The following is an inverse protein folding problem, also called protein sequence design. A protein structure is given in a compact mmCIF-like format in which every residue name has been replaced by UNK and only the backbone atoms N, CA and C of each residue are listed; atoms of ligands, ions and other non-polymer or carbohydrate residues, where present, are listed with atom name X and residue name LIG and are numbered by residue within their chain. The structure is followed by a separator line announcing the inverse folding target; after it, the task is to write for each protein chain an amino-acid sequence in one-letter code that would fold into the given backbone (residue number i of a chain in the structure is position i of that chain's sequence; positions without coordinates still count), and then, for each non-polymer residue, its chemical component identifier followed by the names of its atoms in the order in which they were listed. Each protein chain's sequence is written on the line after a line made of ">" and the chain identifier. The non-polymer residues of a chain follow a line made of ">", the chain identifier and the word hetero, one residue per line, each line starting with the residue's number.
data_IF_854677770858
#
_entry.id   IF_854677770858
#
_cell.length_a   1.000
_cell.length_b   1.000
_cell.length_c   1.000
_cell.angle_alpha   90.00
_cell.angle_beta   90.00
_cell.angle_gamma   90.00
#
_symmetry.space_group_name_H-M   'P 1'
#
loop_
_entity.id
_entity.type
_entity.pdbx_description
1 polymer ?
#
# COMPACT_ATOMS: atom_id res chain seq x y z
N UNK A 1 -19.31 7.14 16.14
CA UNK A 1 -19.19 6.68 14.84
C UNK A 1 -17.56 6.68 14.85
N UNK A 2 -16.99 5.27 14.63
CA UNK A 2 -15.49 4.99 14.42
C UNK A 2 -14.86 6.24 12.80
N UNK A 3 -14.18 7.03 13.23
CA UNK A 3 -13.96 7.88 12.01
C UNK A 3 -12.89 6.95 11.32
N UNK A 4 -13.32 6.39 9.97
CA UNK A 4 -12.35 5.99 9.07
C UNK A 4 -11.41 7.06 9.06
N UNK A 5 -9.97 6.03 9.05
CA UNK A 5 -8.53 6.76 8.75
C UNK A 5 -8.34 6.67 7.46
N UNK A 6 -8.03 8.54 6.40
CA UNK A 6 -8.08 8.21 5.53
C UNK A 6 -6.52 8.19 4.94
N UNK A 7 -6.13 7.78 4.61
CA UNK A 7 -4.72 7.39 3.90
C UNK A 7 -4.52 8.45 2.69
N UNK A 8 -4.35 9.50 1.78
CA UNK A 8 -4.77 10.43 1.13
C UNK A 8 -5.85 9.98 0.12
N UNK A 9 -6.75 10.06 1.23
CA UNK A 9 -8.08 10.07 0.83
C UNK A 9 -8.57 8.01 0.25
N UNK A 10 -8.27 7.23 1.07
CA UNK A 10 -8.26 6.40 1.00
C UNK A 10 -7.88 5.62 1.85
N UNK A 11 -9.30 4.55 1.56
CA UNK A 11 -8.92 3.66 3.17
C UNK A 11 -7.85 2.91 3.15
N UNK A 12 -7.79 2.12 4.00
CA UNK A 12 -6.56 1.06 4.75
C UNK A 12 -6.86 -0.16 4.04
N UNK A 13 -6.25 -0.79 3.42
CA UNK A 13 -6.17 -2.18 3.68
C UNK A 13 -5.47 -3.33 4.38
N UNK A 14 -6.72 -3.76 5.33
CA UNK A 14 -5.80 -4.49 6.96
C UNK A 14 -6.75 -5.93 6.71
N UNK A 15 -6.64 -6.53 7.84
CA UNK A 15 -6.82 -8.27 7.57
C UNK A 15 -8.23 -8.44 7.75
N UNK A 16 -8.88 -7.71 8.35
CA UNK A 16 -10.45 -7.82 8.25
C UNK A 16 -11.14 -6.75 7.04
N UNK A 17 -10.40 -6.05 6.31
CA UNK A 17 -10.95 -4.92 5.04
C UNK A 17 -11.61 -5.88 4.21
N UNK A 18 -11.17 -6.78 3.92
CA UNK A 18 -11.64 -7.50 2.57
C UNK A 18 -10.91 -6.87 1.00
N UNK A 19 -10.42 -6.22 1.32
CA UNK A 19 -9.90 -4.96 0.59
C UNK A 19 -8.29 -5.71 -0.68
N UNK A 20 -8.26 -5.28 -1.61
CA UNK A 20 -7.46 -5.15 -2.16
C UNK A 20 -6.41 -4.18 -2.97
N UNK A 21 -5.38 -3.60 -2.72
CA UNK A 21 -4.51 -2.70 -3.09
C UNK A 21 -3.39 -3.16 -4.01
N UNK A 22 -3.75 -2.21 -5.06
CA UNK A 22 -2.99 -2.68 -6.60
C UNK A 22 -2.63 -1.59 -6.49
N UNK A 23 -0.92 -1.37 -7.05
CA UNK A 23 -0.26 -0.59 -7.32
C UNK A 23 1.10 -0.84 -8.54
N UNK A 24 1.31 0.12 -8.78
CA UNK A 24 2.63 0.26 -9.84
C UNK A 24 3.95 0.33 -9.70
N UNK A 25 4.55 -0.86 -10.02
CA UNK A 25 6.05 -0.96 -9.54
C UNK A 25 6.68 -0.87 -10.67
N UNK A 26 7.21 0.14 -10.86
CA UNK A 26 8.51 0.64 -11.94
C UNK A 26 9.87 1.02 -11.90
N UNK A 27 10.10 -0.54 -12.37
CA UNK A 27 11.77 -0.75 -12.05
C UNK A 27 12.35 -0.56 -13.72
N UNK A 28 13.42 1.07 -13.08
CA UNK A 28 13.89 1.11 -14.27
C UNK A 28 15.62 0.30 -14.27
N UNK A 29 15.40 -0.27 -15.47
CA UNK A 29 16.32 -1.45 -15.85
C UNK A 29 16.84 -1.02 -16.48
N UNK A 30 18.48 -1.16 -16.47
CA UNK A 30 19.88 -0.54 -17.29
C UNK A 30 19.83 -1.40 -18.48
N UNK A 31 19.99 -1.22 -19.44
CA UNK A 31 20.28 -1.42 -20.71
C UNK A 31 21.56 -1.56 -21.84
N UNK A 32 22.11 -1.98 -22.28
CA UNK A 32 23.16 -1.08 -23.47
C UNK A 32 22.44 -0.11 -24.48
N UNK A 33 21.18 0.08 -24.40
CA UNK A 33 20.46 1.42 -25.29
C UNK A 33 19.88 2.69 -24.07
N UNK A 34 20.44 2.17 -23.04
CA UNK A 34 19.49 3.55 -21.86
C UNK A 34 18.80 2.83 -20.95
N UNK A 35 17.98 3.36 -20.26
CA UNK A 35 17.50 2.55 -18.92
C UNK A 35 15.95 2.88 -19.67
N UNK A 36 14.83 1.49 -19.11
CA UNK A 36 13.38 0.80 -19.53
C UNK A 36 13.10 0.86 -18.79
N UNK A 37 11.57 1.79 -18.80
CA UNK A 37 11.14 1.45 -17.27
C UNK A 37 10.36 -0.17 -17.71
N UNK A 38 10.34 -1.16 -16.58
CA UNK A 38 9.57 -2.33 -16.88
C UNK A 38 8.16 -2.11 -15.50
N UNK A 39 7.02 -1.95 -16.03
CA UNK A 39 6.13 -2.01 -14.85
C UNK A 39 5.93 -3.39 -14.19
N UNK A 40 5.86 -3.43 -13.23
CA UNK A 40 5.61 -4.73 -12.48
C UNK A 40 4.16 -4.11 -11.54
N UNK A 41 3.10 -5.17 -11.71
CA UNK A 41 2.06 -5.06 -10.75
C UNK A 41 2.37 -5.52 -9.51
N UNK A 42 2.07 -4.77 -8.49
CA UNK A 42 2.22 -4.98 -7.14
C UNK A 42 0.92 -5.01 -6.73
N UNK A 43 0.65 -6.55 -5.86
CA UNK A 43 -0.99 -6.83 -5.23
C UNK A 43 -0.75 -6.90 -4.27
N UNK A 44 -1.35 -5.86 -3.27
CA UNK A 44 -1.66 -6.20 -1.46
C UNK A 44 -2.98 -7.10 -1.21
N UNK A 45 -2.94 -8.19 -0.41
CA UNK A 45 -4.51 -8.29 -0.38
C UNK A 45 -4.40 -8.66 0.90
N UNK A 46 -5.88 -8.41 1.68
CA UNK A 46 -5.83 -7.90 2.65
C UNK A 46 -5.57 -9.65 3.74
N UNK A 47 -5.74 -10.78 2.67
CA UNK A 47 -5.26 -12.25 3.49
C UNK A 47 -4.09 -12.32 3.72
N UNK A 48 -3.47 -11.56 3.52
CA UNK A 48 -1.44 -11.99 3.36
C UNK A 48 -1.02 -10.77 4.63
N UNK A 49 -2.07 -10.21 5.09
CA UNK A 49 -1.83 -9.11 6.13
C UNK A 49 -1.63 -9.77 7.48
N UNK A 50 -0.09 -10.53 8.05
CA UNK A 50 0.02 -11.30 8.96
C UNK A 50 -0.02 -10.07 10.22
N UNK A 51 1.11 -9.55 9.66
CA UNK A 51 1.82 -8.75 11.39
C UNK A 51 1.50 -7.05 11.20
N UNK A 52 0.39 -6.88 10.80
CA UNK A 52 0.30 -5.25 10.85
C UNK A 52 -0.28 -4.37 12.33
N UNK A 53 -0.25 -3.36 11.88
CA UNK A 53 0.33 -2.01 13.15
C UNK A 53 -1.06 -2.15 13.47
N UNK A 54 -1.22 -2.89 15.35
CA UNK A 54 -2.38 -2.25 16.06
C UNK A 54 -3.33 -1.07 15.77
N UNK A 55 -2.20 -0.36 15.85
CA UNK A 55 -2.48 1.19 15.90
C UNK A 55 -1.40 2.35 15.29
N UNK A 56 -1.72 3.90 14.74
CA UNK A 56 -1.00 4.28 14.28
C UNK A 56 -1.08 5.77 14.78
N UNK A 57 -0.31 6.57 14.86
CA UNK A 57 -0.40 7.49 14.68
C UNK A 57 0.01 8.70 13.91
N UNK A 58 -0.76 10.01 13.65
CA UNK A 58 -0.46 10.84 12.63
C UNK A 58 0.05 11.89 13.18
N UNK A 59 0.96 12.69 12.95
CA UNK A 59 1.77 13.52 13.55
C UNK A 59 1.90 13.97 15.63
N UNK A 60 1.88 12.36 15.55
CA UNK A 60 2.28 12.23 16.83
C UNK A 60 0.67 11.79 17.96
N UNK A 61 0.17 12.29 17.13
CA UNK A 61 -1.58 11.68 18.09
C UNK A 61 -2.36 10.37 17.23
N UNK A 62 -2.86 10.07 18.43
CA UNK A 62 -3.45 8.58 17.91
C UNK A 62 -4.63 9.11 16.94
N UNK A 63 -4.75 7.74 16.05
CA UNK A 63 -6.19 7.69 15.30
C UNK A 63 -7.11 6.44 15.33
#
# INVERSE_FOLDING_TARGET
>A
MAGKVLINGRSAVHAGSGGILQTDDICRTPSGKGTTDILYANVAQSKDAAKTAGTVKINGHPV
#
